data_IF_073901605433
#
_entry.id   IF_073901605433
#
_cell.length_a   1.000
_cell.length_b   1.000
_cell.length_c   1.000
_cell.angle_alpha   90.00
_cell.angle_beta   90.00
_cell.angle_gamma   90.00
#
_symmetry.space_group_name_H-M   'P 1'
#
loop_
_entity.id
_entity.type
_entity.pdbx_description
1 polymer ?
#
# COMPACT_ATOMS: atom_id res chain seq x y z
N UNK A 1 -11.40 10.28 -26.93
CA UNK A 1 -10.71 10.35 -25.75
C UNK A 1 -10.74 9.44 -25.05
N UNK A 2 -9.83 8.44 -24.81
CA UNK A 2 -9.05 7.73 -24.71
C UNK A 2 -9.48 7.78 -22.72
N UNK A 3 -10.65 7.27 -22.20
CA UNK A 3 -11.41 7.17 -21.07
C UNK A 3 -10.29 6.37 -20.55
N UNK A 4 -9.89 6.70 -19.47
CA UNK A 4 -9.01 5.70 -18.02
C UNK A 4 -9.39 4.80 -18.16
N UNK A 5 -9.23 3.71 -18.39
CA UNK A 5 -9.33 1.95 -17.54
C UNK A 5 -9.26 1.66 -16.77
N UNK A 6 -9.94 2.56 -15.82
CA UNK A 6 -10.03 2.17 -14.22
C UNK A 6 -9.38 0.94 -13.49
N UNK A 7 -10.07 -0.51 -14.11
CA UNK A 7 -9.63 -1.46 -13.55
C UNK A 7 -8.53 -2.52 -14.32
N UNK A 8 -7.96 -1.35 -15.37
CA UNK A 8 -6.14 -1.43 -15.53
C UNK A 8 -5.62 -1.02 -13.87
N UNK A 9 -5.83 0.58 -14.30
CA UNK A 9 -4.78 0.97 -13.13
C UNK A 9 -5.30 0.48 -11.85
N UNK A 10 -6.39 -0.08 -11.24
CA UNK A 10 -6.49 -0.65 -10.45
C UNK A 10 -5.69 -2.11 -9.92
N UNK A 11 -5.81 -2.73 -11.22
CA UNK A 11 -4.81 -3.99 -11.34
C UNK A 11 -3.63 -3.66 -11.03
N UNK A 12 -2.79 -2.63 -11.80
CA UNK A 12 -1.67 -2.45 -11.61
C UNK A 12 -0.89 -1.52 -10.71
N UNK A 13 -2.09 -1.10 -9.69
CA UNK A 13 -2.05 -0.28 -8.08
C UNK A 13 -1.99 -1.66 -7.22
N UNK A 14 -3.23 -2.83 -7.68
CA UNK A 14 -2.55 -3.72 -6.66
C UNK A 14 -1.57 -4.53 -6.74
N UNK A 15 -0.57 -4.78 -7.90
CA UNK A 15 0.29 -5.45 -7.93
C UNK A 15 1.64 -4.57 -7.16
N UNK A 16 1.64 -3.10 -7.27
CA UNK A 16 2.11 -2.24 -6.58
C UNK A 16 2.40 -2.57 -5.07
N UNK A 17 0.84 -2.38 -4.88
CA UNK A 17 0.88 -2.88 -3.10
C UNK A 17 0.95 -4.01 -2.90
N UNK A 18 1.24 -5.15 -3.77
CA UNK A 18 1.93 -6.81 -3.43
C UNK A 18 3.36 -6.64 -3.52
N UNK A 19 4.26 -6.27 -4.14
CA UNK A 19 5.75 -5.73 -3.54
C UNK A 19 5.83 -4.60 -2.28
N UNK A 20 5.20 -4.06 -1.69
CA UNK A 20 5.52 -3.52 -0.69
C UNK A 20 5.08 -4.64 0.37
N UNK A 21 4.12 -5.42 0.38
CA UNK A 21 3.82 -6.19 1.11
C UNK A 21 4.73 -7.40 1.33
N UNK A 22 5.55 -7.59 0.19
CA UNK A 22 6.79 -8.52 0.19
C UNK A 22 8.06 -8.08 1.20
N UNK A 23 7.76 -7.03 1.26
CA UNK A 23 8.81 -6.14 1.34
C UNK A 23 8.64 -5.86 2.83
N UNK A 24 7.74 -5.35 3.16
CA UNK A 24 7.07 -5.12 4.69
C UNK A 24 7.25 -6.82 5.84
N UNK A 25 7.63 -7.59 4.52
CA UNK A 25 7.14 -9.61 5.46
C UNK A 25 8.91 -9.00 5.73
N UNK A 26 9.89 -8.84 4.38
CA UNK A 26 10.92 -9.61 5.10
C UNK A 26 11.19 -8.33 6.42
N UNK A 27 10.96 -6.79 6.52
CA UNK A 27 11.37 -6.06 7.18
C UNK A 27 11.09 -6.77 8.81
N UNK A 28 9.88 -6.92 8.81
CA UNK A 28 8.73 -7.64 9.59
C UNK A 28 9.85 -8.41 10.18
N UNK A 29 10.43 -9.62 9.58
CA UNK A 29 11.33 -11.13 10.04
C UNK A 29 12.15 -10.62 10.69
N UNK A 30 12.80 -9.62 10.23
CA UNK A 30 14.46 -8.77 10.28
C UNK A 30 14.33 -7.96 11.40
N UNK A 31 13.53 -7.01 11.65
CA UNK A 31 13.49 -6.11 12.66
C UNK A 31 12.08 -6.11 13.53
N UNK A 32 11.27 -6.55 13.24
CA UNK A 32 10.16 -6.75 14.39
C UNK A 32 9.53 -7.55 14.89
N UNK A 33 10.15 -9.06 14.40
CA UNK A 33 9.96 -10.35 14.99
C UNK A 33 10.17 -10.21 16.56
N UNK A 34 9.27 -10.41 17.08
CA UNK A 34 9.80 -10.78 18.83
C UNK A 34 10.21 -9.87 19.45
N UNK A 35 10.32 -8.75 18.94
CA UNK A 35 10.75 -7.57 19.62
C UNK A 35 9.76 -6.75 20.36
N UNK A 36 8.53 -6.51 20.22
CA UNK A 36 7.42 -5.77 21.22
C UNK A 36 7.20 -4.62 20.37
N UNK A 37 7.90 -4.34 19.23
CA UNK A 37 8.11 -3.22 18.71
C UNK A 37 6.49 -3.07 16.82
N UNK A 38 5.52 -3.61 17.51
CA UNK A 38 4.76 -3.80 16.66
C UNK A 38 4.15 -2.43 16.11
N UNK A 39 3.36 -1.69 17.15
CA UNK A 39 2.92 -0.24 16.70
C UNK A 39 4.05 0.71 15.72
N UNK A 40 5.27 0.66 16.05
CA UNK A 40 6.39 1.32 14.98
C UNK A 40 6.26 0.62 13.62
N UNK A 41 5.89 -0.60 13.65
CA UNK A 41 5.89 -1.50 12.60
C UNK A 41 4.39 -1.63 11.71
N UNK A 42 3.48 -0.68 12.38
CA UNK A 42 1.71 -0.77 11.68
C UNK A 42 2.11 0.65 11.18
N UNK A 43 2.70 1.76 12.11
CA UNK A 43 3.21 3.12 11.16
C UNK A 43 3.89 2.92 10.21
N UNK A 44 5.01 2.27 10.37
CA UNK A 44 5.64 2.04 8.77
C UNK A 44 5.06 1.07 7.68
N UNK A 45 3.64 1.04 8.04
CA UNK A 45 3.24 0.10 7.04
C UNK A 45 2.42 1.12 6.28
N UNK A 46 2.05 1.98 7.29
CA UNK A 46 1.16 3.27 6.19
C UNK A 46 1.97 4.24 6.07
N UNK A 47 2.87 4.20 6.13
CA UNK A 47 4.02 5.11 5.28
C UNK A 47 4.53 4.50 4.17
N UNK A 48 4.73 2.90 3.77
CA UNK A 48 4.66 2.33 2.76
C UNK A 48 4.03 2.72 1.76
N UNK A 49 2.58 2.35 2.65
CA UNK A 49 1.53 2.40 1.25
C UNK A 49 0.98 3.97 0.91
N UNK A 50 1.35 5.04 1.54
CA UNK A 50 1.07 6.44 1.24
C UNK A 50 2.41 6.64 0.17
N UNK A 51 3.74 6.16 0.39
CA UNK A 51 4.90 6.45 -0.69
C UNK A 51 4.33 5.48 -1.70
N UNK A 52 3.72 4.32 -1.59
CA UNK A 52 3.62 4.07 -2.80
C UNK A 52 2.43 5.16 -4.04
N UNK A 53 0.97 5.15 -3.40
CA UNK A 53 0.28 5.85 -3.87
C UNK A 53 0.84 7.50 -4.69
N UNK A 54 1.79 8.30 -3.84
CA UNK A 54 2.39 9.14 -4.30
C UNK A 54 3.70 8.52 -5.63
N UNK A 55 4.17 7.67 -5.61
CA UNK A 55 5.08 7.16 -6.56
C UNK A 55 3.95 6.72 -7.79
N UNK A 56 2.79 6.02 -7.62
CA UNK A 56 2.45 5.32 -8.65
C UNK A 56 1.50 6.82 -9.20
N UNK A 57 0.97 7.85 -8.40
CA UNK A 57 0.48 8.69 -8.75
C UNK A 57 0.68 9.53 -9.65
N UNK A 58 2.46 9.97 -9.24
CA UNK A 58 3.63 10.69 -10.38
C UNK A 58 3.20 9.99 -11.55
N UNK A 59 3.66 9.00 -11.46
CA UNK A 59 4.46 7.70 -12.20
C UNK A 59 3.35 7.58 -13.64
N UNK A 60 1.84 7.87 -13.33
CA UNK A 60 0.65 8.09 -14.22
C UNK A 60 -0.08 8.96 -14.14
N UNK A 61 1.02 10.14 -13.76
CA UNK A 61 0.32 11.78 -14.44
C UNK A 61 -1.37 11.94 -13.55
N UNK A 62 -1.20 11.00 -12.22
CA UNK A 62 -3.10 10.64 -11.98
C UNK A 62 -3.25 12.12 -11.29
N UNK A 63 -2.41 13.00 -10.98
CA UNK A 63 -2.95 14.70 -9.87
C UNK A 63 -4.18 14.66 -10.14
N UNK A 64 -4.18 15.06 -11.57
CA UNK A 64 -5.49 15.58 -12.13
C UNK A 64 -6.64 14.85 -11.74
N UNK A 65 -6.77 13.36 -12.08
CA UNK A 65 -7.74 12.59 -12.04
C UNK A 65 -8.10 12.06 -10.44
N UNK A 66 -9.17 13.23 -9.95
CA UNK A 66 -9.37 13.33 -8.48
C UNK A 66 -10.22 11.38 -8.49
N UNK A 67 -10.87 11.23 -9.36
CA UNK A 67 -11.38 9.35 -9.45
C UNK A 67 -10.29 8.30 -9.33
N UNK A 68 -9.12 8.52 -9.99
CA UNK A 68 -8.34 7.53 -9.83
C UNK A 68 -7.40 7.65 -8.87
N UNK A 69 -7.50 8.79 -8.05
CA UNK A 69 -6.49 9.36 -6.95
C UNK A 69 -7.49 8.45 -5.67
N UNK A 70 -8.60 8.99 -5.57
CA UNK A 70 -9.60 8.09 -5.13
C UNK A 70 -9.41 6.93 -4.89
N UNK A 71 -9.49 6.02 -6.15
CA UNK A 71 -9.40 4.30 -6.39
C UNK A 71 -8.45 3.81 -5.26
N UNK A 72 -7.01 4.45 -5.91
CA UNK A 72 -5.75 3.81 -5.43
C UNK A 72 -5.74 4.34 -3.84
N UNK A 73 -6.06 5.32 -3.55
CA UNK A 73 -6.51 5.56 -1.99
C UNK A 73 -6.99 4.47 -1.43
N UNK A 74 -8.10 4.44 -1.87
CA UNK A 74 -8.97 2.99 -1.22
C UNK A 74 -8.41 2.22 -1.23
N UNK A 75 -7.63 1.66 -2.41
CA UNK A 75 -6.79 0.36 -2.31
C UNK A 75 -5.79 -0.30 -1.13
N UNK A 76 -5.25 1.71 -1.18
CA UNK A 76 -4.11 1.47 -0.48
C UNK A 76 -4.43 1.22 0.95
N UNK A 77 -5.38 2.00 1.40
CA UNK A 77 -6.04 1.84 2.79
C UNK A 77 -6.37 0.31 3.05
N UNK A 78 -7.05 -0.20 2.16
CA UNK A 78 -7.43 -1.97 2.43
C UNK A 78 -6.47 -2.26 2.70
N UNK A 79 -5.20 -2.52 1.48
CA UNK A 79 -4.07 -3.50 1.48
C UNK A 79 -3.31 -2.76 3.10
N UNK A 80 -3.01 -1.94 3.86
CA UNK A 80 -2.66 -1.04 4.58
C UNK A 80 -3.42 -1.73 6.03
N UNK A 81 -4.58 -2.14 5.74
CA UNK A 81 -5.49 -2.53 7.08
C UNK A 81 -5.18 -3.56 6.76
N UNK A 82 -5.32 -4.38 6.13
CA UNK A 82 -5.27 -6.31 6.37
C UNK A 82 -3.86 -6.15 6.50
N UNK A 83 -2.97 -5.84 6.23
CA UNK A 83 -1.32 -5.85 6.63
C UNK A 83 -1.13 -5.66 8.09
N UNK A 84 -1.89 -4.69 8.65
CA UNK A 84 -2.04 -4.53 10.42
C UNK A 84 -3.09 -5.52 10.94
N UNK A 85 -3.91 -6.17 10.46
CA UNK A 85 -4.70 -7.15 10.78
C UNK A 85 -3.73 -8.25 10.73
N UNK A 86 -3.42 -8.51 9.66
CA UNK A 86 -2.13 -9.89 9.67
C UNK A 86 -1.27 -10.47 10.39
N UNK A 87 -0.83 -8.78 10.50
CA UNK A 87 0.43 -8.81 11.93
C UNK A 87 0.16 -8.36 13.13
N UNK A 88 -1.18 -7.99 13.03
CA UNK A 88 -1.84 -7.90 15.01
C UNK A 88 -2.44 -9.40 15.28
N UNK A 89 -3.07 -10.40 14.12
CA UNK A 89 -3.26 -11.97 14.54
C UNK A 89 -1.87 -12.64 14.77
N UNK A 90 -0.72 -12.24 14.50
CA UNK A 90 -0.04 -13.18 14.46
C UNK A 90 0.76 -12.92 16.32
N UNK A 91 -0.74 -12.85 17.28
CA UNK A 91 0.17 -12.82 18.52
C UNK A 91 -0.15 -14.01 19.19
#
# INVERSE_FOLDING_TARGET
>A
MDTIDYTELESRFHCACQDVIGELSIQYKTNYHGTGKLETFFSLIQSEFERVVEIFSHSNNLAEDREAMRRIQAIAKEHAKKCVDDYGRVR
#
